data_IF_134271003061
#
_entry.id   IF_134271003061
#
_cell.length_a   1.000
_cell.length_b   1.000
_cell.length_c   1.000
_cell.angle_alpha   90.00
_cell.angle_beta   90.00
_cell.angle_gamma   90.00
#
_symmetry.space_group_name_H-M   'P 1'
#
loop_
_entity.id
_entity.type
_entity.pdbx_description
1 polymer ?
#
# COMPACT_ATOMS: atom_id res chain seq x y z
N UNK A 1 -71.96 -43.17 3.83
CA UNK A 1 -71.45 -42.29 4.43
C UNK A 1 -70.31 -42.37 5.33
N UNK A 2 -69.13 -41.98 4.78
CA UNK A 2 -68.02 -42.31 5.89
C UNK A 2 -67.71 -40.73 6.47
N UNK A 3 -67.08 -40.61 7.38
CA UNK A 3 -66.61 -39.29 8.14
C UNK A 3 -65.16 -39.35 7.96
N UNK A 4 -64.66 -38.53 7.07
CA UNK A 4 -63.08 -37.94 6.77
C UNK A 4 -62.82 -37.03 8.21
N UNK A 5 -62.63 -37.63 9.54
CA UNK A 5 -61.86 -37.05 10.53
C UNK A 5 -60.43 -36.12 9.83
N UNK A 6 -60.66 -35.14 9.79
CA UNK A 6 -59.48 -34.23 9.35
C UNK A 6 -58.37 -33.86 10.50
N UNK A 7 -57.94 -35.07 10.88
CA UNK A 7 -56.39 -35.38 11.71
C UNK A 7 -55.08 -34.14 11.32
N UNK A 8 -54.96 -33.44 11.30
CA UNK A 8 -53.67 -32.41 10.19
C UNK A 8 -52.55 -32.58 11.79
N UNK A 9 -51.48 -33.41 11.50
CA UNK A 9 -50.72 -33.61 12.12
C UNK A 9 -49.80 -32.64 13.14
N UNK A 10 -50.26 -33.46 14.28
CA UNK A 10 -49.62 -32.25 15.46
C UNK A 10 -47.77 -31.69 15.36
N UNK A 11 -47.21 -31.61 13.98
CA UNK A 11 -45.68 -31.27 13.63
C UNK A 11 -45.42 -30.14 13.81
N UNK A 12 -45.90 -28.73 13.87
CA UNK A 12 -45.54 -27.93 14.23
C UNK A 12 -45.26 -27.42 15.56
N UNK A 13 -45.95 -27.76 16.44
CA UNK A 13 -46.05 -27.54 18.15
C UNK A 13 -44.35 -28.30 18.63
N UNK A 14 -44.02 -29.41 18.52
CA UNK A 14 -42.85 -29.64 18.88
C UNK A 14 -41.54 -29.07 18.40
N UNK A 15 -41.17 -28.61 17.02
CA UNK A 15 -40.56 -28.02 16.54
C UNK A 15 -40.55 -26.51 17.05
N UNK A 16 -41.63 -25.70 17.43
CA UNK A 16 -41.90 -24.55 18.40
C UNK A 16 -41.34 -24.25 19.95
N UNK A 17 -41.14 -25.66 20.41
CA UNK A 17 -40.91 -25.71 21.86
C UNK A 17 -39.16 -26.22 22.54
N UNK A 18 -39.17 -26.86 20.81
CA UNK A 18 -37.85 -27.37 21.05
C UNK A 18 -36.44 -25.86 20.41
N UNK A 19 -37.25 -24.89 19.58
CA UNK A 19 -36.76 -24.10 19.09
C UNK A 19 -36.68 -22.86 20.57
N UNK A 20 -37.22 -23.16 20.96
CA UNK A 20 -37.45 -22.05 22.54
C UNK A 20 -36.88 -22.76 23.05
N UNK A 21 -36.22 -23.82 23.66
CA UNK A 21 -35.57 -24.50 24.48
C UNK A 21 -34.43 -24.12 24.16
N UNK A 22 -33.85 -24.49 23.22
CA UNK A 22 -32.30 -24.17 22.64
C UNK A 22 -32.24 -22.42 22.53
N UNK A 23 -33.11 -21.67 22.39
CA UNK A 23 -33.26 -20.23 22.18
C UNK A 23 -32.82 -19.79 24.07
N UNK A 24 -33.05 -20.86 24.75
CA UNK A 24 -33.07 -20.52 26.18
C UNK A 24 -31.79 -21.02 26.94
N UNK A 25 -31.20 -22.03 26.02
CA UNK A 25 -29.61 -22.56 26.54
C UNK A 25 -28.75 -21.81 26.08
N UNK A 26 -29.04 -21.06 24.71
CA UNK A 26 -28.01 -19.57 24.42
C UNK A 26 -27.53 -20.68 22.74
N UNK A 27 -28.32 -21.41 22.44
CA UNK A 27 -27.86 -22.82 21.10
C UNK A 27 -28.71 -21.73 20.08
N UNK A 28 -28.00 -20.79 19.65
CA UNK A 28 -28.66 -19.56 18.66
C UNK A 28 -28.96 -20.43 17.50
N UNK A 29 -27.79 -20.89 16.70
CA UNK A 29 -27.88 -21.85 15.57
C UNK A 29 -29.00 -23.20 15.24
N UNK A 30 -28.78 -23.67 16.48
CA UNK A 30 -30.20 -24.83 16.55
C UNK A 30 -31.35 -24.17 16.65
N UNK A 31 -31.52 -23.18 17.64
CA UNK A 31 -32.69 -22.75 17.94
C UNK A 31 -33.53 -22.20 16.78
N UNK A 32 -32.15 -21.51 15.76
CA UNK A 32 -32.82 -21.08 14.69
C UNK A 32 -33.43 -21.93 13.41
N UNK A 33 -32.51 -23.27 13.33
CA UNK A 33 -32.80 -24.22 12.34
C UNK A 33 -34.64 -24.78 13.16
N UNK A 34 -34.71 -25.24 13.38
CA UNK A 34 -35.98 -25.44 14.73
C UNK A 34 -37.20 -24.13 14.29
N UNK A 35 -36.59 -23.30 14.66
CA UNK A 35 -37.86 -21.82 14.23
C UNK A 35 -38.23 -21.80 12.98
N UNK A 36 -36.87 -21.85 12.02
CA UNK A 36 -37.16 -21.35 10.62
C UNK A 36 -38.06 -22.79 10.04
N UNK A 37 -37.86 -24.19 10.16
CA UNK A 37 -39.09 -24.96 10.01
C UNK A 37 -40.24 -24.28 10.31
N UNK A 38 -40.57 -23.91 12.16
CA UNK A 38 -42.07 -23.66 12.11
C UNK A 38 -42.45 -22.29 11.27
N UNK A 39 -41.53 -21.52 10.76
CA UNK A 39 -41.97 -20.24 10.12
C UNK A 39 -42.65 -20.77 8.75
N UNK A 40 -41.85 -22.15 8.00
CA UNK A 40 -41.74 -22.26 6.32
C UNK A 40 -43.21 -22.98 6.72
N UNK A 41 -43.49 -24.01 7.38
CA UNK A 41 -45.17 -24.31 7.88
C UNK A 41 -45.89 -23.41 8.23
N UNK A 42 -45.69 -22.41 9.26
CA UNK A 42 -46.77 -21.24 9.37
C UNK A 42 -46.35 -20.02 9.43
N UNK A 43 -46.17 -19.26 8.24
CA UNK A 43 -45.62 -18.15 8.15
C UNK A 43 -46.19 -16.74 9.06
N UNK A 44 -47.43 -16.78 9.73
CA UNK A 44 -48.60 -16.30 10.46
C UNK A 44 -48.18 -16.12 12.11
N UNK A 45 -46.59 -17.53 12.29
CA UNK A 45 -47.08 -17.20 13.62
C UNK A 45 -45.81 -16.45 14.61
N UNK A 46 -46.93 -15.61 14.70
CA UNK A 46 -45.69 -14.05 15.18
C UNK A 46 -44.45 -14.18 16.17
N UNK A 47 -45.30 -15.01 17.25
CA UNK A 47 -43.99 -15.97 18.32
C UNK A 47 -42.45 -16.72 17.57
N UNK A 48 -42.80 -17.43 16.81
CA UNK A 48 -41.56 -18.03 16.49
C UNK A 48 -40.90 -16.91 15.08
N UNK A 49 -41.49 -15.78 14.57
CA UNK A 49 -41.09 -14.82 13.53
C UNK A 49 -40.01 -13.79 14.46
N UNK A 50 -41.12 -13.62 15.55
CA UNK A 50 -39.90 -12.79 17.20
C UNK A 50 -38.59 -13.36 17.75
N UNK A 51 -39.16 -14.60 17.82
CA UNK A 51 -37.93 -15.50 18.52
C UNK A 51 -36.70 -15.61 17.55
N UNK A 52 -36.85 -15.36 15.75
CA UNK A 52 -36.39 -15.81 14.81
C UNK A 52 -35.23 -14.12 14.56
N UNK A 53 -35.92 -12.98 15.12
CA UNK A 53 -35.73 -11.69 14.36
C UNK A 53 -34.60 -11.27 15.97
N UNK A 54 -34.81 -11.80 17.24
CA UNK A 54 -33.97 -12.06 18.36
C UNK A 54 -33.17 -13.15 18.24
N UNK A 55 -32.78 -13.97 17.61
CA UNK A 55 -32.20 -15.51 17.40
C UNK A 55 -30.82 -14.76 16.02
N UNK A 56 -31.14 -14.23 15.14
CA UNK A 56 -31.01 -13.29 13.94
C UNK A 56 -30.21 -12.13 14.52
N UNK A 57 -30.57 -11.43 15.23
CA UNK A 57 -29.60 -10.33 15.68
C UNK A 57 -28.82 -11.08 16.76
N UNK A 58 -28.84 -11.99 17.66
CA UNK A 58 -27.81 -12.26 17.94
C UNK A 58 -26.89 -13.02 17.55
N UNK A 59 -26.89 -13.71 16.85
CA UNK A 59 -26.13 -13.97 15.53
C UNK A 59 -25.56 -12.58 14.19
N UNK A 60 -25.73 -11.52 14.81
CA UNK A 60 -25.41 -10.62 14.02
C UNK A 60 -25.96 -10.17 12.46
N UNK A 61 -26.79 -11.56 12.52
CA UNK A 61 -27.71 -11.30 10.90
C UNK A 61 -28.76 -10.10 10.70
N UNK A 62 -28.25 -9.06 10.71
CA UNK A 62 -29.03 -8.04 10.47
C UNK A 62 -30.41 -8.04 9.84
N UNK A 63 -29.94 -8.41 8.22
CA UNK A 63 -31.19 -8.45 7.55
C UNK A 63 -32.28 -9.60 7.68
N UNK A 64 -31.91 -10.75 7.98
CA UNK A 64 -32.51 -11.35 8.48
C UNK A 64 -33.30 -11.23 10.18
N UNK A 65 -32.81 -9.95 10.88
CA UNK A 65 -33.68 -9.92 11.90
C UNK A 65 -34.75 -9.13 11.75
N UNK A 66 -34.34 -8.51 10.34
CA UNK A 66 -35.46 -7.01 9.80
C UNK A 66 -36.51 -7.97 9.49
N UNK A 67 -36.44 -8.41 8.43
CA UNK A 67 -37.49 -9.73 8.10
C UNK A 67 -38.34 -10.01 9.10
N UNK A 68 -37.69 -11.15 9.88
CA UNK A 68 -38.66 -11.53 11.33
C UNK A 68 -39.25 -10.63 12.02
N UNK A 69 -38.99 -9.63 12.28
CA UNK A 69 -39.79 -8.93 12.92
C UNK A 69 -40.85 -8.00 12.56
N UNK A 70 -40.32 -7.65 11.00
CA UNK A 70 -41.47 -6.78 10.39
C UNK A 70 -42.60 -7.88 9.94
N UNK A 71 -42.07 -9.39 9.88
CA UNK A 71 -43.27 -10.63 9.64
C UNK A 71 -44.02 -10.38 10.73
N UNK A 72 -43.31 -10.78 12.34
CA UNK A 72 -44.23 -10.46 13.60
C UNK A 72 -44.48 -9.19 14.00
N UNK A 73 -44.37 -8.33 13.31
CA UNK A 73 -45.58 -6.87 13.71
C UNK A 73 -47.25 -7.42 12.26
N UNK A 74 -46.74 -7.55 10.92
CA UNK A 74 -47.57 -8.31 10.51
C UNK A 74 -48.32 -9.34 10.41
N UNK A 75 -48.16 -10.14 11.23
CA UNK A 75 -49.01 -11.54 11.99
C UNK A 75 -49.70 -11.36 13.33
N UNK A 76 -49.73 -9.85 13.34
CA UNK A 76 -50.47 -9.15 14.83
C UNK A 76 -50.38 -9.80 16.01
N UNK A 77 -49.03 -9.39 16.78
CA UNK A 77 -48.66 -9.62 17.73
C UNK A 77 -49.39 -9.09 18.88
N UNK A 78 -49.45 -9.46 20.40
CA UNK A 78 -49.80 -8.38 21.20
C UNK A 78 -49.16 -6.97 21.35
N UNK A 79 -49.28 -5.58 21.77
CA UNK A 79 -49.16 -4.58 21.55
C UNK A 79 -47.59 -4.50 22.12
N UNK A 80 -47.44 -5.23 23.32
CA UNK A 80 -45.84 -5.48 23.88
C UNK A 80 -44.80 -5.86 22.75
N UNK A 81 -45.47 -6.38 22.50
CA UNK A 81 -43.98 -7.40 21.30
C UNK A 81 -44.14 -6.83 20.22
N UNK A 82 -45.21 -5.90 19.32
CA UNK A 82 -45.24 -5.09 18.52
C UNK A 82 -44.14 -4.25 18.70
N UNK A 83 -44.29 -3.57 20.12
CA UNK A 83 -43.78 -2.21 20.67
C UNK A 83 -42.06 -3.30 20.44
N UNK A 84 -41.85 -3.77 21.24
CA UNK A 84 -40.39 -4.89 20.91
C UNK A 84 -39.70 -5.10 19.66
N UNK A 85 -40.56 -5.09 18.88
CA UNK A 85 -40.01 -5.67 17.22
C UNK A 85 -39.52 -4.38 16.72
N UNK A 86 -40.69 -3.15 16.94
CA UNK A 86 -39.96 -2.02 16.75
C UNK A 86 -38.89 -1.09 16.95
N UNK A 87 -38.96 -1.63 18.26
CA UNK A 87 -37.41 -0.76 18.98
C UNK A 87 -36.15 -1.94 18.71
N UNK A 88 -36.23 -2.81 17.72
CA UNK A 88 -35.84 -3.66 17.61
C UNK A 88 -34.98 -3.14 16.20
N UNK A 89 -35.83 -3.31 15.08
CA UNK A 89 -35.95 -2.87 13.99
C UNK A 89 -35.32 -0.97 13.56
N UNK A 90 -35.61 0.22 14.17
CA UNK A 90 -34.69 0.87 15.33
C UNK A 90 -33.53 1.08 15.47
N UNK A 91 -32.70 0.18 16.05
CA UNK A 91 -31.64 -0.28 16.56
C UNK A 91 -30.63 -0.81 15.15
N UNK A 92 -31.10 -1.99 14.71
CA UNK A 92 -31.42 -2.35 12.96
C UNK A 92 -30.78 -1.62 12.05
N UNK A 93 -31.44 -0.14 12.25
CA UNK A 93 -31.38 0.91 11.07
C UNK A 93 -30.52 1.89 11.67
N UNK A 94 -30.20 1.93 12.82
CA UNK A 94 -29.28 2.84 13.77
C UNK A 94 -27.48 2.64 13.31
N UNK A 95 -27.89 0.41 13.96
CA UNK A 95 -26.48 -0.08 13.99
C UNK A 95 -26.07 0.16 11.92
N UNK A 96 -26.72 -0.07 11.33
CA UNK A 96 -27.03 -0.24 9.74
C UNK A 96 -25.83 1.39 9.36
N UNK A 97 -26.85 2.38 9.62
CA UNK A 97 -26.22 3.47 9.56
C UNK A 97 -24.89 4.01 9.84
N UNK A 98 -24.30 3.61 11.34
CA UNK A 98 -23.08 3.55 12.11
C UNK A 98 -21.92 2.69 10.85
N UNK A 99 -22.50 1.82 10.53
CA UNK A 99 -21.50 0.94 9.77
C UNK A 99 -21.11 1.86 8.56
N UNK A 100 -22.13 1.99 8.10
CA UNK A 100 -22.53 3.29 6.37
C UNK A 100 -20.96 4.68 6.60
N UNK A 101 -20.99 4.99 7.98
CA UNK A 101 -20.31 6.24 8.11
C UNK A 101 -19.32 5.76 8.85
N UNK A 102 -18.68 4.59 9.45
CA UNK A 102 -17.42 4.36 9.72
C UNK A 102 -16.58 3.64 8.09
N UNK A 103 -17.61 3.21 7.46
CA UNK A 103 -16.88 2.90 6.32
C UNK A 103 -16.15 4.10 5.24
N UNK A 104 -17.38 4.47 5.30
CA UNK A 104 -17.01 6.08 4.51
C UNK A 104 -15.76 6.62 4.93
N UNK A 105 -15.53 6.77 6.53
CA UNK A 105 -14.74 7.39 7.05
C UNK A 105 -13.53 6.57 7.31
N UNK A 106 -13.03 5.35 6.84
CA UNK A 106 -12.17 4.86 6.36
C UNK A 106 -11.96 4.48 5.21
N UNK A 107 -12.73 5.18 3.95
CA UNK A 107 -12.53 5.09 2.95
C UNK A 107 -11.65 6.47 2.76
N UNK A 108 -12.43 7.38 3.35
CA UNK A 108 -11.78 8.84 3.30
C UNK A 108 -10.13 9.38 4.08
N UNK A 109 -9.98 8.59 4.90
CA UNK A 109 -9.11 8.20 5.77
C UNK A 109 -7.80 7.79 4.56
N UNK A 110 -8.13 6.53 4.12
CA UNK A 110 -7.17 6.27 3.51
C UNK A 110 -7.10 6.99 2.25
N UNK A 111 -7.96 7.42 1.17
CA UNK A 111 -7.84 8.63 0.62
C UNK A 111 -6.80 9.47 0.83
N UNK A 112 -6.96 9.92 2.43
CA UNK A 112 -6.17 11.14 2.63
C UNK A 112 -4.94 10.62 2.99
N UNK A 113 -4.35 9.31 3.13
CA UNK A 113 -3.52 8.71 3.54
C UNK A 113 -2.50 8.16 2.30
N UNK A 114 -3.13 8.13 0.90
CA UNK A 114 -2.36 7.97 -0.66
C UNK A 114 -2.04 9.52 -0.95
N UNK A 115 -2.94 10.44 -0.85
CA UNK A 115 -2.50 11.92 -1.08
C UNK A 115 -1.39 12.40 -0.75
N UNK A 116 -1.54 12.03 0.83
CA UNK A 116 -0.26 12.61 1.45
C UNK A 116 1.31 11.77 1.31
N UNK A 117 0.95 10.24 0.71
CA UNK A 117 2.33 9.68 0.49
C UNK A 117 2.54 10.26 -0.97
N UNK A 118 1.97 10.33 -1.84
CA UNK A 118 2.04 11.02 -3.49
C UNK A 118 2.52 12.48 -3.42
N UNK A 119 1.84 12.79 -2.39
CA UNK A 119 2.92 14.37 -1.92
C UNK A 119 4.29 14.39 -1.34
N UNK A 120 4.83 13.25 -0.41
CA UNK A 120 5.76 13.06 -0.29
C UNK A 120 7.04 12.41 -1.42
N UNK A 121 5.96 11.71 -1.89
CA UNK A 121 7.11 10.66 -3.06
C UNK A 121 7.58 12.22 -4.07
N UNK A 122 6.43 13.37 -4.50
CA UNK A 122 6.61 14.16 -5.10
C UNK A 122 7.72 15.24 -5.04
N UNK A 123 7.92 15.28 -3.37
CA UNK A 123 8.75 16.36 -3.01
C UNK A 123 10.04 15.42 -2.77
N UNK A 124 10.26 14.23 -2.50
CA UNK A 124 11.51 13.66 -2.69
C UNK A 124 11.93 13.46 -3.85
N UNK A 125 11.29 13.36 -4.98
CA UNK A 125 11.61 13.13 -6.56
C UNK A 125 12.30 14.21 -7.05
N UNK A 126 11.99 15.83 -6.85
CA UNK A 126 12.26 16.87 -6.51
C UNK A 126 13.54 17.12 -6.04
N UNK A 127 13.85 16.68 -4.85
CA UNK A 127 15.16 16.30 -4.23
C UNK A 127 16.32 16.03 -4.55
N UNK A 128 15.64 14.67 -4.96
CA UNK A 128 16.83 13.71 -5.30
C UNK A 128 17.08 14.36 -7.23
N UNK A 129 15.91 14.37 -7.97
CA UNK A 129 16.62 15.47 -9.49
C UNK A 129 17.54 16.28 -9.05
N UNK A 130 17.31 17.09 -7.90
CA UNK A 130 17.92 18.10 -7.68
C UNK A 130 19.33 17.78 -7.30
N UNK A 131 19.54 16.82 -6.77
CA UNK A 131 21.11 16.60 -6.07
C UNK A 131 21.23 15.71 -7.05
N UNK A 132 21.00 14.95 -7.91
CA UNK A 132 21.60 14.24 -9.29
C UNK A 132 22.31 15.16 -10.34
N UNK A 133 21.39 16.39 -10.57
CA UNK A 133 22.00 17.44 -11.66
C UNK A 133 22.95 18.37 -10.95
N UNK A 134 23.53 18.47 -9.79
CA UNK A 134 24.05 18.93 -9.01
C UNK A 134 25.60 18.44 -8.96
N UNK A 135 25.69 16.81 -8.69
CA UNK A 135 26.30 16.23 -8.65
C UNK A 135 27.02 16.08 -10.15
N UNK A 136 26.12 15.52 -11.24
CA UNK A 136 26.48 15.75 -12.63
C UNK A 136 26.98 16.96 -13.07
N UNK A 137 26.86 18.26 -12.94
CA UNK A 137 27.21 19.48 -13.12
C UNK A 137 28.75 19.49 -12.49
N UNK A 138 28.92 19.31 -11.19
CA UNK A 138 30.16 18.96 -10.72
C UNK A 138 31.15 18.31 -11.81
N UNK A 139 30.73 16.89 -11.80
CA UNK A 139 31.61 16.07 -12.88
C UNK A 139 31.97 16.91 -14.12
N UNK A 140 30.70 17.25 -14.98
CA UNK A 140 30.83 17.97 -15.86
C UNK A 140 32.01 19.21 -16.08
N UNK A 141 31.85 20.06 -14.95
CA UNK A 141 32.68 21.26 -14.97
C UNK A 141 34.21 20.97 -14.87
N UNK A 142 34.63 19.76 -14.13
CA UNK A 142 35.90 19.38 -13.96
C UNK A 142 36.45 18.70 -15.39
N UNK A 143 35.42 17.50 -16.07
CA UNK A 143 35.55 16.75 -17.04
C UNK A 143 35.98 18.14 -18.34
N UNK A 144 35.91 18.94 -18.44
CA UNK A 144 35.63 20.32 -19.37
C UNK A 144 37.24 20.44 -18.28
N UNK A 145 37.19 21.17 -17.83
CA UNK A 145 38.54 21.95 -16.95
C UNK A 145 39.82 20.96 -17.76
N UNK A 146 39.83 19.25 -17.48
CA UNK A 146 40.82 18.10 -17.60
C UNK A 146 40.87 18.38 -19.59
N UNK A 147 39.86 18.55 -20.07
CA UNK A 147 39.48 18.45 -21.65
C UNK A 147 40.62 19.87 -22.02
N UNK A 148 40.42 20.77 -20.91
CA UNK A 148 41.32 22.57 -21.84
C UNK A 148 42.76 22.12 -21.31
N UNK A 149 42.65 21.33 -19.80
CA UNK A 149 44.56 21.00 -19.79
C UNK A 149 44.85 20.21 -20.51
N UNK A 150 44.02 19.01 -20.89
CA UNK A 150 44.82 18.26 -22.05
C UNK A 150 45.10 19.21 -23.78
N UNK A 151 44.19 19.82 -23.77
CA UNK A 151 44.45 20.72 -25.04
C UNK A 151 45.31 22.02 -24.96
N UNK A 152 45.72 22.34 -24.16
CA UNK A 152 46.64 23.17 -23.68
C UNK A 152 48.05 22.97 -23.67
N UNK A 153 48.34 21.57 -23.18
CA UNK A 153 49.67 21.01 -23.21
C UNK A 153 49.36 20.39 -24.51
N UNK A 154 49.02 19.53 -25.55
CA UNK A 154 48.97 19.70 -26.54
C UNK A 154 49.73 20.56 -27.78
N UNK A 155 48.81 21.63 -27.60
CA UNK A 155 49.09 22.89 -28.38
C UNK A 155 50.57 23.44 -27.84
N UNK A 156 50.81 23.31 -26.26
CA UNK A 156 51.92 23.40 -26.34
C UNK A 156 53.17 22.95 -26.72
N UNK A 157 53.00 21.61 -26.46
CA UNK A 157 53.91 20.33 -27.50
C UNK A 157 54.14 20.81 -28.60
N UNK A 158 52.83 21.34 -29.47
CA UNK A 158 53.06 21.25 -30.58
C UNK A 158 53.60 22.46 -31.34
N UNK A 159 53.34 23.88 -30.38
CA UNK A 159 54.36 24.74 -30.80
C UNK A 159 55.15 24.84 -30.48
N UNK A 160 56.03 24.37 -29.37
CA UNK A 160 57.50 23.95 -28.99
C UNK A 160 58.15 22.82 -30.15
N UNK A 161 57.15 21.86 -30.81
CA UNK A 161 58.11 21.27 -31.68
C UNK A 161 58.37 21.70 -32.91
N UNK A 162 56.88 22.93 -33.27
CA UNK A 162 57.06 23.62 -34.56
C UNK A 162 58.44 24.41 -34.40
N UNK A 163 58.75 25.34 -33.35
CA UNK A 163 59.76 26.09 -32.63
C UNK A 163 61.12 25.45 -33.05
N UNK A 164 60.68 24.09 -32.37
CA UNK A 164 62.42 23.10 -32.06
C UNK A 164 63.40 23.67 -33.44
N UNK A 165 64.64 23.85 -32.72
CA UNK A 165 65.63 23.76 -33.98
C UNK A 165 66.62 22.04 -33.17
N UNK A 166 66.16 21.22 -32.43
CA UNK A 166 67.25 20.36 -31.96
C UNK A 166 66.71 19.26 -32.64
N UNK A 167 67.99 18.71 -33.14
CA UNK A 167 68.21 17.32 -33.66
C UNK A 167 69.00 16.47 -33.08
N UNK A 168 68.47 15.25 -32.98
CA UNK A 168 68.44 14.03 -32.26
C UNK A 168 69.47 12.96 -33.36
N UNK A 169 69.61 12.13 -32.36
CA UNK A 169 70.05 10.43 -33.31
C UNK A 169 69.41 8.99 -32.73
N UNK A 170 68.41 8.68 -33.25
CA UNK A 170 67.67 7.49 -32.34
C UNK A 170 69.23 6.52 -32.40
N UNK A 171 68.66 5.20 -31.61
CA UNK A 171 69.88 4.18 -31.46
C UNK A 171 70.20 3.44 -33.07
N UNK A 172 69.16 3.53 -33.89
CA UNK A 172 69.34 2.95 -34.77
C UNK A 172 70.05 4.22 -36.51
N UNK A 173 70.63 5.16 -35.74
CA UNK A 173 70.67 6.18 -36.28
C UNK A 173 69.87 7.14 -37.29
N UNK A 174 68.61 7.30 -37.04
CA UNK A 174 67.66 8.14 -37.76
C UNK A 174 68.32 9.28 -36.87
N UNK A 175 67.98 10.39 -38.12
CA UNK A 175 67.93 11.80 -37.02
C UNK A 175 66.52 12.14 -37.22
N UNK A 176 66.36 12.82 -35.84
CA UNK A 176 64.74 13.05 -35.40
C UNK A 176 64.61 14.33 -35.13
N UNK A 177 64.07 14.95 -35.91
CA UNK A 177 63.85 16.86 -35.20
C UNK A 177 62.58 17.07 -34.63
N UNK A 178 62.80 17.79 -33.75
CA UNK A 178 61.88 18.08 -32.56
C UNK A 178 61.85 17.59 -31.10
N UNK A 179 61.22 17.95 -30.09
CA UNK A 179 61.29 17.82 -28.51
C UNK A 179 61.50 16.99 -28.23
N UNK A 180 62.91 16.39 -27.73
CA UNK A 180 63.23 15.33 -26.63
C UNK A 180 61.93 14.54 -25.58
N UNK A 181 61.55 13.18 -26.03
CA UNK A 181 60.89 12.48 -25.55
C UNK A 181 60.68 12.54 -23.98
N UNK A 182 62.08 12.43 -23.49
CA UNK A 182 61.53 12.56 -21.63
C UNK A 182 61.03 13.71 -21.21
N UNK A 183 61.15 15.50 -21.80
CA UNK A 183 60.86 16.97 -21.85
C UNK A 183 58.92 16.56 -21.95
N UNK A 184 58.55 15.62 -23.35
CA UNK A 184 57.28 15.40 -24.06
C UNK A 184 56.43 14.97 -22.69
N UNK A 185 57.32 13.68 -22.02
CA UNK A 185 57.12 12.99 -20.86
C UNK A 185 56.67 13.77 -19.40
N UNK A 186 57.14 14.67 -19.09
CA UNK A 186 57.25 15.34 -18.42
C UNK A 186 56.04 16.12 -18.55
N UNK A 187 56.06 16.94 -19.12
CA UNK A 187 54.66 18.11 -19.51
C UNK A 187 53.70 17.16 -19.38
N UNK A 188 53.28 15.93 -20.28
CA UNK A 188 52.31 15.28 -19.91
C UNK A 188 52.05 14.72 -18.36
N UNK A 189 53.05 14.32 -17.90
CA UNK A 189 52.90 13.93 -16.34
C UNK A 189 52.44 14.90 -15.66
N UNK A 190 52.91 16.33 -15.98
CA UNK A 190 52.70 17.45 -14.83
C UNK A 190 51.06 17.81 -15.42
N UNK A 191 50.89 17.79 -16.60
CA UNK A 191 49.23 17.72 -16.71
C UNK A 191 48.07 16.84 -16.06
N UNK A 192 48.59 15.64 -16.16
CA UNK A 192 48.07 14.39 -15.51
C UNK A 192 47.85 14.43 -14.26
N UNK A 193 48.75 15.05 -13.01
CA UNK A 193 48.65 15.30 -12.30
C UNK A 193 47.93 16.68 -11.67
N UNK A 194 48.38 17.24 -12.41
CA UNK A 194 46.58 18.43 -12.39
C UNK A 194 45.32 18.40 -12.58
N UNK A 195 45.20 17.02 -13.91
CA UNK A 195 44.29 16.63 -13.75
C UNK A 195 43.38 15.55 -12.88
N UNK A 196 44.27 14.64 -12.30
CA UNK A 196 44.38 13.75 -11.42
C UNK A 196 43.45 14.69 -9.90
N UNK A 197 43.95 15.74 -9.47
CA UNK A 197 44.04 16.47 -8.72
C UNK A 197 42.26 17.08 -8.72
N UNK A 198 42.26 18.16 -9.51
CA UNK A 198 40.58 18.38 -10.29
C UNK A 198 40.00 17.11 -10.27
N UNK A 199 40.45 15.94 -10.62
CA UNK A 199 38.96 14.83 -10.70
C UNK A 199 38.76 14.62 -9.30
N UNK A 200 39.64 14.13 -8.59
CA UNK A 200 39.81 13.52 -7.08
C UNK A 200 38.90 14.80 -6.43
N UNK A 201 39.16 15.68 -6.62
CA UNK A 201 38.68 17.18 -5.78
C UNK A 201 36.71 17.29 -6.19
N UNK A 202 36.70 17.29 -7.18
CA UNK A 202 35.48 16.75 -7.77
C UNK A 202 34.14 15.76 -7.24
N UNK A 203 35.36 14.62 -7.27
CA UNK A 203 34.43 13.60 -6.85
C UNK A 203 34.61 13.59 -5.81
N UNK A 204 34.85 14.10 -4.47
CA UNK A 204 34.82 14.27 -3.35
C UNK A 204 33.60 15.46 -2.72
N UNK A 205 34.02 16.35 -3.73
CA UNK A 205 32.72 17.53 -3.65
C UNK A 205 30.87 17.09 -3.89
N UNK A 206 31.21 15.72 -5.41
CA UNK A 206 29.98 14.93 -5.48
C UNK A 206 29.69 14.51 -4.59
N UNK A 207 30.42 13.50 -3.92
CA UNK A 207 30.12 12.69 -2.71
C UNK A 207 29.44 13.46 -1.37
N UNK A 208 29.92 14.02 -1.59
CA UNK A 208 29.29 15.44 -0.09
C UNK A 208 28.21 15.78 -0.53
N UNK A 209 27.54 15.86 -1.98
CA UNK A 209 26.33 16.25 -1.85
C UNK A 209 25.34 15.54 -1.09
N UNK A 210 24.53 15.46 -0.54
CA UNK A 210 23.24 14.98 0.48
C UNK A 210 22.09 14.87 -0.94
N UNK A 211 22.49 13.51 -0.93
CA UNK A 211 21.16 12.23 -1.05
C UNK A 211 20.30 12.07 -0.36
N UNK A 212 18.48 12.98 -0.24
CA UNK A 212 17.47 12.92 0.52
C UNK A 212 17.38 10.72 0.62
N UNK A 213 16.88 10.23 1.56
CA UNK A 213 16.14 9.08 2.04
C UNK A 213 15.32 9.08 1.44
N UNK A 214 14.77 7.87 0.78
CA UNK A 214 13.12 7.12 0.46
C UNK A 214 12.36 7.47 1.53
N UNK A 215 11.12 8.27 1.69
CA UNK A 215 10.31 8.18 2.84
C UNK A 215 9.53 6.94 2.78
N UNK A 216 9.30 6.80 3.78
CA UNK A 216 8.48 5.17 4.23
C UNK A 216 7.41 5.68 3.71
N UNK A 217 6.32 5.15 3.03
CA UNK A 217 5.52 5.07 2.30
C UNK A 217 4.23 4.03 3.62
N UNK A 218 3.19 4.55 3.46
CA UNK A 218 1.83 3.29 4.09
C UNK A 218 1.98 2.34 3.64
N UNK A 219 1.84 2.07 2.39
CA UNK A 219 2.30 1.02 1.46
C UNK A 219 3.34 0.05 1.53
N UNK A 220 4.23 0.66 2.60
CA UNK A 220 5.30 -0.20 2.40
C UNK A 220 5.60 -0.83 4.16
N UNK A 221 4.27 -0.55 4.78
CA UNK A 221 3.97 -1.27 6.02
C UNK A 221 3.49 -2.40 6.09
N UNK A 222 2.29 -2.96 4.92
CA UNK A 222 1.69 -3.97 4.79
C UNK A 222 2.63 -5.04 4.26
N UNK A 223 3.12 -4.48 3.31
CA UNK A 223 4.57 -5.81 2.64
C UNK A 223 5.51 -6.29 4.13
N UNK A 224 5.61 -5.54 4.95
CA UNK A 224 6.07 -5.92 6.31
C UNK A 224 5.57 -7.24 7.36
N UNK A 225 4.48 -6.99 7.15
CA UNK A 225 3.54 -8.01 8.25
C UNK A 225 3.53 -9.21 7.35
N UNK A 226 3.41 -9.42 6.12
CA UNK A 226 3.30 -11.04 5.59
C UNK A 226 4.61 -11.75 5.09
N UNK A 227 5.70 -11.14 5.46
CA UNK A 227 7.36 -11.97 5.70
C UNK A 227 7.48 -12.08 6.98
N UNK A 228 6.50 -11.78 7.61
CA UNK A 228 6.90 -12.32 9.15
C UNK A 228 6.38 -13.44 9.72
N UNK A 229 5.44 -14.12 9.05
CA UNK A 229 4.41 -15.29 9.90
C UNK A 229 4.82 -16.31 9.07
N UNK A 230 6.28 -16.53 7.61
CA UNK A 230 6.57 -17.53 6.96
C UNK A 230 7.69 -18.13 7.73
N UNK A 231 7.72 -17.07 8.92
CA UNK A 231 9.62 -17.89 9.19
C UNK A 231 9.55 -18.72 10.73
N UNK A 232 8.08 -18.96 10.85
CA UNK A 232 7.69 -19.66 12.15
C UNK A 232 7.31 -21.40 12.25
N UNK A 233 7.54 -21.98 11.28
CA UNK A 233 6.58 -23.56 11.41
C UNK A 233 7.96 -24.32 10.93
#
# INVERSE_FOLDING_TARGET
GLLFSFNAPVWGTDYFEQGKQFYAKGRYPEAWRCLKQVTSQVPTNWQAQYLLGNISLKLGHHDEARDAYERCILAGPDPQTAAHCKAALDHIAATGKTADIKKKLAESEENRRVVRDERELKTYSKKLQLAIRRREKILTEAREAASRIRHEVQERIRRETEESQTVGITRSGEVITGLPEWYVNQLLADAEARIRSIINDAEARAKGIYVPEAPTLHSDKFTRDESSEESGK
#
